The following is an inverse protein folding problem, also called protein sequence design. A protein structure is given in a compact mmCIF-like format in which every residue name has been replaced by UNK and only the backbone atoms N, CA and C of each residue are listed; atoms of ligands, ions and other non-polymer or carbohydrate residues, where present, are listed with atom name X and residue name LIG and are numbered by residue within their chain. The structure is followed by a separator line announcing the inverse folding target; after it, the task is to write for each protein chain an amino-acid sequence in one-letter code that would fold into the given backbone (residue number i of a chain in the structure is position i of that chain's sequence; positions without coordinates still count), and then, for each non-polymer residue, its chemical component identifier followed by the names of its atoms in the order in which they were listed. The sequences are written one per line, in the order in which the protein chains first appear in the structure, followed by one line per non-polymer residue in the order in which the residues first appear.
data_IF_592776062296
#
_entry.id   IF_592776062296
#
_cell.length_a   1.000
_cell.length_b   1.000
_cell.length_c   1.000
_cell.angle_alpha   90.00
_cell.angle_beta   90.00
_cell.angle_gamma   90.00
#
_symmetry.space_group_name_H-M   'P 1'
#
loop_
_entity.id
_entity.type
_entity.pdbx_description
1 polymer ?
#
# COMPACT_ATOMS: atom_id res chain seq x y z
N UNK A 1 7.07 -3.98 31.32
CA UNK A 1 6.40 -2.43 30.61
C UNK A 1 4.63 -3.48 29.60
N UNK A 2 3.91 -2.75 29.63
CA UNK A 2 2.59 -2.88 28.60
C UNK A 2 3.27 -3.54 27.39
N UNK A 3 2.35 -4.33 27.16
CA UNK A 3 2.11 -4.79 25.66
C UNK A 3 1.63 -3.82 24.38
N UNK A 4 2.95 -3.54 23.55
CA UNK A 4 2.82 -2.78 22.34
C UNK A 4 2.36 -3.27 21.42
N UNK A 5 2.26 -2.53 20.29
CA UNK A 5 1.64 -2.69 19.21
C UNK A 5 2.29 -2.39 18.18
N UNK A 6 2.67 -2.80 16.64
CA UNK A 6 3.46 -2.07 15.48
C UNK A 6 3.00 -2.59 14.28
N UNK A 7 2.11 -1.37 13.88
CA UNK A 7 1.92 -2.49 12.48
C UNK A 7 2.92 -1.81 11.12
N UNK A 8 3.39 -2.51 10.83
CA UNK A 8 4.35 -2.49 9.62
C UNK A 8 3.94 -2.82 8.11
N UNK A 9 3.94 -1.67 6.97
CA UNK A 9 3.39 -2.09 5.74
C UNK A 9 4.10 -0.87 4.79
N UNK A 10 4.12 -1.61 3.77
CA UNK A 10 4.52 -0.66 2.36
C UNK A 10 3.42 0.33 2.31
N UNK A 11 3.76 1.70 1.94
CA UNK A 11 3.10 3.24 2.10
C UNK A 11 2.31 3.56 0.81
N UNK A 12 2.33 1.84 -0.09
CA UNK A 12 1.43 1.76 -1.07
C UNK A 12 -0.06 1.88 -0.86
N UNK A 13 -1.04 1.73 -1.83
CA UNK A 13 -2.77 1.38 -1.32
C UNK A 13 -2.85 0.33 -1.14
N UNK A 14 -2.32 -0.80 -1.21
CA UNK A 14 -2.70 -2.24 -0.86
C UNK A 14 -1.92 -2.30 0.54
N UNK A 15 -0.67 -2.16 1.37
CA UNK A 15 -0.23 -1.92 2.52
C UNK A 15 -1.14 -1.11 3.26
N UNK A 16 -1.30 0.11 3.19
CA UNK A 16 -1.79 1.17 3.68
C UNK A 16 -3.51 0.44 4.22
N UNK A 17 -4.03 0.23 3.17
CA UNK A 17 -5.56 -0.14 2.94
C UNK A 17 -5.50 -1.70 4.01
N UNK A 18 -4.34 -2.59 3.92
CA UNK A 18 -4.36 -3.98 4.23
C UNK A 18 -4.61 -3.58 6.10
N UNK A 19 -3.53 -2.77 6.75
CA UNK A 19 -3.56 -2.18 7.72
C UNK A 19 -4.65 -1.89 8.22
N UNK A 20 -5.14 -0.86 7.76
CA UNK A 20 -6.40 -0.18 7.88
C UNK A 20 -7.93 -1.19 7.87
N UNK A 21 -7.90 -1.92 7.15
CA UNK A 21 -8.99 -2.92 7.50
C UNK A 21 -8.71 -3.90 8.95
N UNK A 22 -7.25 -4.18 9.28
CA UNK A 22 -6.93 -5.01 10.06
C UNK A 22 -7.47 -4.00 11.47
N UNK A 23 -6.89 -2.77 11.46
CA UNK A 23 -7.19 -2.11 12.63
C UNK A 23 -8.78 -1.32 12.66
N UNK A 24 -9.71 -1.19 11.72
CA UNK A 24 -10.49 -1.17 11.94
C UNK A 24 -11.63 -2.18 12.78
N UNK A 25 -11.26 -3.67 12.06
CA UNK A 25 -11.90 -4.68 12.49
C UNK A 25 -11.17 -5.11 14.15
N UNK A 26 -10.09 -4.40 14.95
CA UNK A 26 -9.46 -5.16 15.89
C UNK A 26 -8.64 -3.66 16.52
N UNK A 27 -9.79 -2.57 16.50
CA UNK A 27 -9.33 -1.43 17.25
C UNK A 27 -8.59 -1.39 18.35
N UNK A 28 -7.36 -0.82 18.41
CA UNK A 28 -6.32 -0.91 19.00
C UNK A 28 -4.94 0.32 18.83
N UNK A 29 -4.25 0.59 19.83
CA UNK A 29 -3.36 1.46 19.94
C UNK A 29 -2.01 0.55 19.29
N UNK A 30 -2.13 0.89 18.33
CA UNK A 30 -0.03 0.85 17.73
C UNK A 30 0.25 1.59 16.73
N UNK A 31 1.63 1.30 16.74
CA UNK A 31 2.46 2.16 15.87
C UNK A 31 2.33 2.16 14.58
N UNK A 32 2.20 2.86 13.81
CA UNK A 32 2.60 2.39 12.80
C UNK A 32 4.46 2.49 11.58
N UNK A 33 4.65 2.18 11.38
CA UNK A 33 6.01 2.05 10.24
C UNK A 33 6.01 1.99 8.73
N UNK A 34 6.23 2.64 8.03
CA UNK A 34 5.69 2.41 6.93
C UNK A 34 6.80 3.72 6.13
N UNK A 35 6.77 3.84 5.02
CA UNK A 35 7.63 4.48 3.79
C UNK A 35 7.49 4.01 2.42
N UNK A 36 8.08 4.75 1.65
CA UNK A 36 7.66 4.82 -0.16
C UNK A 36 7.42 3.43 -0.32
N UNK A 37 6.98 3.11 -1.41
CA UNK A 37 7.27 1.79 -2.11
C UNK A 37 8.53 0.91 -2.01
N UNK A 38 9.44 1.60 -2.32
CA UNK A 38 11.12 0.80 -2.85
C UNK A 38 11.20 0.71 -1.48
N UNK A 39 10.69 1.22 -0.47
CA UNK A 39 11.65 1.03 1.12
C UNK A 39 10.62 -0.29 1.74
N UNK A 40 10.90 -1.43 1.57
CA UNK A 40 10.40 -2.60 1.92
C UNK A 40 11.50 -3.40 2.33
N UNK A 41 12.63 -2.63 3.32
CA UNK A 41 13.39 -3.80 4.24
C UNK A 41 12.67 -3.09 6.03
N UNK A 42 11.17 -2.63 5.99
CA UNK A 42 11.33 -1.81 7.08
C UNK A 42 11.28 -3.10 8.67
N UNK A 43 11.15 -3.91 8.31
CA UNK A 43 10.72 -4.72 9.90
C UNK A 43 12.05 -4.75 10.62
N UNK A 44 13.07 -4.78 9.90
CA UNK A 44 14.32 -4.34 10.80
C UNK A 44 14.41 -2.96 11.88
N UNK A 45 13.49 -2.25 11.35
CA UNK A 45 13.42 -0.99 12.12
C UNK A 45 12.47 -1.04 13.52
N UNK A 46 11.74 -2.65 13.72
CA UNK A 46 10.89 -2.37 14.48
C UNK A 46 11.59 -2.76 15.84
N UNK A 47 11.10 -1.72 17.09
CA UNK A 47 12.03 -1.83 18.57
C UNK A 47 10.87 -3.00 19.54
N UNK A 48 9.96 -3.87 18.52
CA UNK A 48 9.14 -4.69 19.90
C UNK A 48 10.71 -5.60 20.47
N UNK A 49 9.66 -6.06 21.39
CA UNK A 49 10.86 -6.71 22.28
C UNK A 49 9.61 -7.75 22.90
N UNK A 50 9.74 -8.96 23.60
CA UNK A 50 9.25 -10.08 24.34
C UNK A 50 7.58 -9.16 24.75
N UNK A 51 6.83 -10.53 24.64
CA UNK A 51 5.34 -10.12 24.59
C UNK A 51 4.93 -8.94 23.52
N UNK A 52 5.51 -8.56 23.11
CA UNK A 52 4.77 -7.11 21.97
C UNK A 52 4.28 -7.69 20.56
N UNK A 53 3.29 -7.28 19.93
CA UNK A 53 2.42 -7.67 18.66
C UNK A 53 3.12 -6.64 17.08
N UNK A 54 3.21 -7.80 16.21
CA UNK A 54 3.44 -7.10 15.12
C UNK A 54 2.61 -7.59 14.03
N UNK A 55 2.60 -6.75 13.61
CA UNK A 55 1.12 -6.72 12.00
C UNK A 55 2.38 -6.50 11.21
N UNK A 56 2.46 -7.27 9.80
CA UNK A 56 3.17 -6.69 8.64
C UNK A 56 2.47 -7.25 7.75
N UNK A 57 2.22 -5.98 6.67
CA UNK A 57 1.52 -6.44 5.54
C UNK A 57 2.25 -5.90 4.31
N UNK A 58 2.03 -6.68 3.42
CA UNK A 58 2.51 -6.25 1.83
C UNK A 58 3.98 -5.51 2.37
N UNK A 59 4.58 -6.26 2.73
CA UNK A 59 6.34 -6.64 2.75
C UNK A 59 6.49 -7.58 2.10
N UNK A 60 7.93 -8.19 1.08
CA UNK A 60 8.33 -9.00 1.25
C UNK A 60 9.11 -9.86 2.07
N UNK A 61 8.44 -11.37 2.38
CA UNK A 61 8.76 -11.74 3.68
C UNK A 61 10.45 -12.07 3.24
N UNK A 62 10.52 -12.51 2.24
CA UNK A 62 12.19 -13.08 1.49
C UNK A 62 12.88 -12.08 2.11
N UNK A 63 12.47 -10.52 1.95
CA UNK A 63 13.51 -9.61 2.37
C UNK A 63 13.58 -8.97 3.56
N UNK A 64 12.77 -9.21 4.46
CA UNK A 64 12.42 -9.35 5.90
C UNK A 64 13.22 -10.55 6.89
N UNK A 65 13.50 -11.42 6.05
CA UNK A 65 13.60 -13.12 6.96
C UNK A 65 14.45 -12.48 8.44
N UNK A 66 15.29 -12.17 7.88
CA UNK A 66 16.08 -12.08 8.81
C UNK A 66 15.90 -11.26 10.44
N UNK A 67 15.45 -10.10 10.23
CA UNK A 67 14.30 -9.27 11.10
C UNK A 67 13.48 -10.11 11.50
N UNK A 68 12.64 -10.72 10.89
CA UNK A 68 12.02 -11.56 11.28
C UNK A 68 12.03 -12.68 12.37
N UNK A 69 12.87 -13.59 11.87
CA UNK A 69 13.68 -14.59 13.02
C UNK A 69 13.99 -13.72 13.94
N UNK A 70 15.04 -12.41 14.18
CA UNK A 70 15.45 -11.78 15.23
C UNK A 70 13.84 -11.40 16.10
N UNK A 71 12.83 -10.72 15.49
CA UNK A 71 11.80 -10.78 16.38
C UNK A 71 10.71 -12.03 16.88
N UNK A 72 11.13 -12.88 15.87
CA UNK A 72 10.25 -14.60 16.56
C UNK A 72 11.41 -14.75 18.00
N UNK A 73 12.83 -15.07 17.62
CA UNK A 73 13.70 -15.78 18.88
C UNK A 73 13.56 -14.44 20.03
N UNK A 74 13.18 -12.98 19.77
CA UNK A 74 13.09 -12.08 20.75
C UNK A 74 11.90 -12.41 21.48
N UNK A 75 10.93 -13.15 21.27
CA UNK A 75 9.36 -13.78 22.20
C UNK A 75 8.95 -12.68 21.58
N UNK A 76 8.57 -11.69 20.61
CA UNK A 76 7.56 -11.19 19.55
C UNK A 76 6.40 -11.72 19.28
N UNK A 77 5.57 -11.90 19.23
CA UNK A 77 4.15 -12.38 18.03
C UNK A 77 4.12 -11.64 16.58
N UNK A 78 4.28 -12.18 15.63
CA UNK A 78 4.17 -11.89 14.16
C UNK A 78 2.72 -12.19 13.70
N UNK A 79 2.45 -11.56 13.53
CA UNK A 79 1.02 -11.77 12.16
C UNK A 79 1.68 -11.13 10.70
N UNK A 80 1.72 -11.93 9.66
CA UNK A 80 2.52 -11.51 8.55
C UNK A 80 1.73 -12.04 6.91
N UNK A 81 0.88 -10.75 6.70
CA UNK A 81 0.27 -11.65 5.21
C UNK A 81 0.85 -10.75 4.34
N UNK A 82 1.25 -11.06 2.76
CA UNK A 82 1.96 -11.10 1.98
C UNK A 82 1.51 -11.53 0.67
N UNK A 83 1.87 -11.38 -0.47
CA UNK A 83 1.28 -11.68 -1.63
C UNK A 83 3.01 -11.69 -2.53
N UNK A 84 4.03 -11.48 -2.13
CA UNK A 84 5.47 -11.42 -2.66
C UNK A 84 5.90 -12.94 -2.14
N UNK A 85 7.04 -13.38 -3.76
CA UNK A 85 6.85 -14.72 -3.93
C UNK A 85 8.39 -14.69 -2.82
N UNK A 86 8.27 -15.90 -2.25
CA UNK A 86 9.14 -16.61 -0.95
C UNK A 86 9.52 -17.73 -0.94
N UNK A 87 10.94 -17.93 -0.86
CA UNK A 87 11.48 -19.43 -1.58
C UNK A 87 10.81 -20.59 0.07
N UNK A 88 10.47 -20.06 1.02
CA UNK A 88 10.20 -20.66 2.67
C UNK A 88 9.50 -19.58 3.64
N UNK A 89 8.51 -20.25 3.76
CA UNK A 89 7.66 -19.54 5.13
C UNK A 89 8.12 -20.01 6.48
N UNK A 90 9.51 -19.18 7.76
CA UNK A 90 9.29 -20.32 8.63
C UNK A 90 8.12 -20.57 9.27
N UNK A 91 8.43 -21.84 9.55
CA UNK A 91 7.28 -22.44 10.69
C UNK A 91 8.10 -21.79 12.28
N UNK A 92 7.33 -21.07 13.30
CA UNK A 92 7.29 -20.70 14.37
C UNK A 92 5.98 -20.23 15.47
N UNK A 93 6.04 -20.95 16.62
CA UNK A 93 4.50 -20.73 17.27
C UNK A 93 4.30 -19.05 17.39
N UNK A 94 4.98 -18.76 17.37
CA UNK A 94 4.66 -17.21 17.31
C UNK A 94 4.31 -16.40 16.09
N UNK A 95 4.64 -17.18 14.92
CA UNK A 95 4.50 -16.99 13.59
C UNK A 95 3.02 -17.10 13.10
N UNK A 96 1.89 -16.15 12.99
CA UNK A 96 0.60 -16.87 11.86
C UNK A 96 1.22 -15.65 10.69
N UNK A 97 1.62 -16.84 9.76
CA UNK A 97 1.41 -16.06 8.22
C UNK A 97 0.49 -16.60 7.41
N UNK A 98 -0.04 -15.93 6.69
CA UNK A 98 -0.73 -16.10 5.07
C UNK A 98 -0.06 -15.25 3.96
N UNK A 99 0.91 -15.94 3.19
CA UNK A 99 1.26 -16.09 1.86
C UNK A 99 0.74 -16.21 0.73
N UNK A 100 0.26 -15.74 -0.06
CA UNK A 100 -0.18 -16.65 -1.48
C UNK A 100 0.12 -15.35 -2.64
N UNK A 101 0.88 -16.12 -2.91
CA UNK A 101 1.81 -15.58 -4.62
C UNK A 101 1.11 -15.83 -5.83
N UNK A 102 -1.00 -16.01 -5.44
CA UNK A 102 -1.23 -16.09 -6.75
C UNK A 102 -1.48 -14.37 -6.97
N UNK A 103 -1.15 -14.43 -8.71
CA UNK A 103 -0.94 -12.94 -9.26
C UNK A 103 -1.99 -12.13 -9.63
N UNK A 104 -3.50 -13.09 -8.97
CA UNK A 104 -4.81 -12.17 -8.86
C UNK A 104 -4.86 -11.70 -7.29
N UNK A 105 -4.37 -11.81 -6.42
CA UNK A 105 -4.27 -11.62 -5.29
C UNK A 105 -3.35 -10.69 -4.69
N UNK A 106 -3.80 -9.87 -4.08
CA UNK A 106 -3.06 -8.69 -3.20
C UNK A 106 -3.40 -8.37 -1.91
N UNK A 107 -2.24 -8.00 -0.82
CA UNK A 107 -2.41 -8.43 0.31
C UNK A 107 -4.00 -7.46 1.17
N UNK A 108 -4.10 -6.47 0.37
CA UNK A 108 -5.61 -5.68 0.96
C UNK A 108 -6.62 -6.99 1.08
N UNK A 109 -6.60 -7.84 -0.22
CA UNK A 109 -7.87 -9.34 -0.40
C UNK A 109 -7.54 -9.82 0.57
N UNK A 110 -6.30 -10.23 0.45
CA UNK A 110 -5.95 -11.43 2.00
C UNK A 110 -6.23 -10.77 3.27
N UNK A 111 -6.52 -9.72 3.69
CA UNK A 111 -6.74 -9.23 4.84
C UNK A 111 -8.74 -8.89 4.51
N UNK A 112 -8.77 -8.95 2.98
CA UNK A 112 -10.72 -8.79 3.38
C UNK A 112 -10.95 -10.55 3.65
N UNK A 113 -10.40 -11.84 3.00
CA UNK A 113 -10.32 -12.77 3.26
C UNK A 113 -10.49 -13.06 4.89
N UNK A 114 -9.51 -12.83 5.55
CA UNK A 114 -9.42 -12.88 7.30
C UNK A 114 -10.55 -12.12 7.60
N UNK A 115 -10.99 -11.14 7.65
CA UNK A 115 -12.15 -10.47 8.02
C UNK A 115 -13.50 -10.64 7.60
N UNK A 116 -13.64 -11.70 6.74
CA UNK A 116 -14.81 -12.00 6.24
C UNK A 116 -15.88 -11.27 5.29
N UNK A 117 -14.96 -9.97 4.62
CA UNK A 117 -15.61 -8.78 4.12
C UNK A 117 -16.10 -7.83 4.75
N UNK A 118 -15.84 -7.79 6.03
CA UNK A 118 -16.09 -6.75 7.06
C UNK A 118 -15.90 -5.47 6.52
N UNK A 119 -14.74 -5.14 5.91
CA UNK A 119 -13.95 -3.93 5.38
C UNK A 119 -14.02 -3.42 4.16
N UNK A 120 -14.45 -4.54 3.80
CA UNK A 120 -14.12 -5.08 1.89
C UNK A 120 -14.38 -3.83 0.99
N UNK A 121 -14.78 -2.59 0.87
CA UNK A 121 -14.38 -1.09 0.47
C UNK A 121 -13.13 -0.87 0.43
N UNK A 122 -12.54 -0.92 1.77
CA UNK A 122 -10.81 -0.59 1.99
C UNK A 122 -10.01 -1.83 1.26
N UNK A 123 -10.49 -3.03 0.91
CA UNK A 123 -10.11 -3.87 0.06
C UNK A 123 -9.84 -3.66 -1.29
N UNK A 124 -11.02 -3.36 -1.76
CA UNK A 124 -11.51 -2.88 -3.08
C UNK A 124 -10.37 -1.53 -3.31
N UNK A 125 -9.92 -0.43 -2.77
CA UNK A 125 -9.08 0.41 -2.44
C UNK A 125 -7.58 0.19 -2.59
N UNK A 126 -7.30 -1.38 -2.16
CA UNK A 126 -5.71 -1.21 -2.14
C UNK A 126 -5.78 -1.90 -3.10
N UNK A 127 -7.02 -3.12 -4.06
CA UNK A 127 -6.86 -3.79 -5.23
C UNK A 127 -6.65 -3.10 -6.38
N UNK A 128 -7.48 -1.69 -6.49
CA UNK A 128 -7.63 -1.03 -7.25
C UNK A 128 -6.01 -0.55 -7.46
N UNK A 129 -5.65 0.11 -6.72
CA UNK A 129 -4.08 0.42 -6.37
C UNK A 129 -2.90 -0.31 -7.23
N UNK A 130 -2.94 -1.78 -6.62
CA UNK A 130 -2.37 -2.79 -7.14
C UNK A 130 -2.68 -2.95 -8.55
N UNK A 131 -3.38 -2.71 -9.64
CA UNK A 131 -3.62 -2.76 -10.83
C UNK A 131 -4.32 -4.27 -10.60
N UNK A 132 -5.15 -4.94 -9.96
CA UNK A 132 -6.20 -5.40 -9.87
C UNK A 132 -7.33 -5.47 -10.34
N UNK A 133 -7.75 -4.49 -10.76
CA UNK A 133 -8.35 -3.90 -11.32
C UNK A 133 -10.14 -5.15 -11.62
N UNK A 134 -9.70 -5.93 -12.23
CA UNK A 134 -10.67 -7.27 -12.73
C UNK A 134 -11.60 -7.85 -11.51
N UNK A 135 -10.11 -8.12 -10.44
CA UNK A 135 -10.99 -8.91 -8.92
C UNK A 135 -11.53 -8.02 -8.29
N UNK A 136 -10.98 -6.51 -8.38
CA UNK A 136 -11.90 -5.45 -7.71
C UNK A 136 -12.94 -5.23 -8.14
N UNK A 137 -13.30 -4.89 -9.40
CA UNK A 137 -14.24 -5.01 -10.61
C UNK A 137 -15.75 -6.28 -10.06
N UNK A 138 -15.40 -7.54 -9.91
CA UNK A 138 -16.02 -8.34 -9.67
C UNK A 138 -16.60 -8.45 -7.93
N UNK A 139 -15.56 -7.80 -7.13
CA UNK A 139 -16.28 -8.05 -6.04
C UNK A 139 -17.02 -6.49 -5.15
N UNK A 140 -16.55 -5.68 -6.00
CA UNK A 140 -17.30 -4.50 -5.98
C UNK A 140 -19.04 -4.77 -6.68
N UNK A 141 -19.31 -5.22 -7.78
CA UNK A 141 -20.33 -5.79 -8.31
C UNK A 141 -20.96 -6.55 -7.18
N UNK A 142 -20.01 -7.75 -6.49
CA UNK A 142 -20.73 -8.66 -5.86
C UNK A 142 -21.20 -8.35 -4.80
N UNK A 143 -20.91 -6.96 -4.29
CA UNK A 143 -21.54 -6.16 -3.17
C UNK A 143 -22.47 -4.72 -3.22
N UNK A 144 -22.69 -5.05 -4.84
CA UNK A 144 -23.75 -3.93 -4.87
C UNK A 144 -23.65 -2.53 -4.98
N UNK A 145 -22.12 -2.36 -5.41
CA UNK A 145 -21.55 -1.04 -5.69
C UNK A 145 -21.58 -1.03 -7.32
N UNK A 146 -22.11 0.46 -7.70
CA UNK A 146 -22.64 1.07 -9.02
C UNK A 146 -21.28 1.41 -9.81
N UNK A 147 -21.22 1.93 -10.91
CA UNK A 147 -19.98 1.99 -11.80
C UNK A 147 -19.41 3.41 -10.96
N UNK A 148 -20.40 4.45 -10.91
CA UNK A 148 -19.33 5.48 -10.12
C UNK A 148 -18.90 5.46 -8.51
N UNK A 149 -19.46 4.70 -8.18
CA UNK A 149 -19.00 4.39 -6.68
C UNK A 149 -17.53 3.79 -6.58
N UNK A 150 -17.21 2.76 -8.03
CA UNK A 150 -16.54 1.74 -8.57
C UNK A 150 -15.19 2.30 -8.98
N UNK A 151 -15.74 3.61 -9.33
CA UNK A 151 -14.66 4.63 -10.37
C UNK A 151 -14.03 5.63 -9.58
N UNK A 152 -14.81 5.77 -8.14
CA UNK A 152 -14.37 6.80 -6.99
C UNK A 152 -13.14 5.71 -6.11
N UNK A 153 -13.34 4.43 -5.76
CA UNK A 153 -12.97 3.48 -4.78
C UNK A 153 -11.01 3.55 -6.18
N UNK A 154 -11.33 3.19 -7.22
CA UNK A 154 -10.22 2.88 -8.20
C UNK A 154 -9.41 4.39 -8.22
N UNK A 155 -10.18 5.48 -8.47
CA UNK A 155 -9.25 6.77 -8.37
C UNK A 155 -8.14 7.21 -6.86
N UNK A 156 -9.51 6.26 -6.07
CA UNK A 156 -8.45 6.74 -4.75
C UNK A 156 -7.36 5.70 -4.24
N UNK A 157 -7.34 4.63 -4.58
CA UNK A 157 -6.53 3.42 -4.80
C UNK A 157 -5.42 4.00 -5.72
N UNK A 158 -5.64 4.16 -7.05
CA UNK A 158 -4.51 4.81 -7.93
C UNK A 158 -3.66 6.15 -7.25
N UNK A 159 -4.29 6.92 -6.64
CA UNK A 159 -3.91 8.04 -6.08
C UNK A 159 -3.12 8.05 -4.88
N UNK A 160 -3.22 6.84 -4.00
CA UNK A 160 -2.24 6.78 -2.82
C UNK A 160 -1.58 5.64 -3.29
N UNK A 161 -1.46 4.55 -4.49
CA UNK A 161 -0.71 4.17 -5.16
C UNK A 161 0.26 5.29 -5.64
N UNK A 162 0.34 6.35 -5.93
CA UNK A 162 0.81 7.17 -6.95
C UNK A 162 1.28 7.88 -6.00
N UNK A 163 1.20 8.17 -4.72
CA UNK A 163 1.88 9.09 -3.93
C UNK A 163 3.02 8.06 -3.35
N UNK A 164 3.10 6.93 -3.10
CA UNK A 164 3.95 5.89 -2.67
C UNK A 164 5.54 5.99 -3.79
N UNK A 165 5.06 6.24 -5.08
CA UNK A 165 6.07 6.43 -5.76
C UNK A 165 7.32 7.17 -5.09
N UNK A 166 8.70 7.30 -5.66
CA UNK A 166 10.12 7.98 -5.29
C UNK A 166 10.59 7.36 -4.24
N UNK A 167 11.85 8.60 -3.77
CA UNK A 167 12.45 8.10 -2.10
C UNK A 167 11.45 8.39 -1.40
N UNK A 168 12.39 8.27 -0.01
CA UNK A 168 12.10 8.76 1.04
C UNK A 168 12.08 10.28 1.00
N UNK A 169 10.64 11.59 1.60
CA UNK A 169 10.53 12.38 1.40
C UNK A 169 10.44 13.49 0.34
N UNK A 170 10.31 11.90 -0.96
CA UNK A 170 9.89 12.98 -2.13
C UNK A 170 8.34 12.65 -2.57
N UNK A 171 7.53 12.00 -1.75
CA UNK A 171 6.07 12.21 -1.13
C UNK A 171 5.47 13.32 -0.88
N UNK A 172 4.05 13.53 -1.93
CA UNK A 172 3.56 14.72 -1.80
C UNK A 172 2.74 14.81 -0.41
N UNK A 173 2.57 13.36 -0.26
CA UNK A 173 1.57 13.12 1.64
C UNK A 173 2.75 12.42 2.25
N UNK A 174 3.51 12.52 3.19
CA UNK A 174 3.97 11.21 3.77
C UNK A 174 3.30 10.26 4.24
N UNK A 175 3.78 8.89 3.95
CA UNK A 175 2.52 7.84 4.05
C UNK A 175 1.81 7.55 6.00
N UNK A 176 2.52 7.62 7.09
CA UNK A 176 2.12 7.84 8.23
C UNK A 176 0.66 9.17 7.95
N UNK A 177 1.12 10.16 7.41
CA UNK A 177 -0.08 11.18 7.11
C UNK A 177 -1.34 10.61 6.31
N UNK A 178 -0.80 10.26 5.79
CA UNK A 178 -1.82 9.74 4.45
C UNK A 178 -2.86 8.95 5.29
N UNK A 179 -2.41 7.61 6.34
CA UNK A 179 -2.71 6.49 6.55
C UNK A 179 -3.48 7.38 7.35
N UNK A 180 -2.92 8.52 8.41
CA UNK A 180 -3.76 9.15 9.40
C UNK A 180 -4.98 9.74 9.16
N UNK A 181 -4.89 10.17 8.35
CA UNK A 181 -6.43 10.77 7.33
C UNK A 181 -7.10 10.01 6.76
N UNK A 182 -7.01 8.92 5.98
CA UNK A 182 -7.70 7.60 5.64
C UNK A 182 -8.42 6.90 6.87
N UNK A 183 -7.62 7.03 7.73
CA UNK A 183 -8.00 5.81 9.16
C UNK A 183 -9.19 6.89 9.77
N UNK A 184 -9.56 8.36 9.83
CA UNK A 184 -10.70 8.90 10.04
C UNK A 184 -12.22 8.44 9.85
N UNK A 185 -12.33 7.52 8.62
CA UNK A 185 -13.53 7.15 7.97
C UNK A 185 -13.50 5.73 7.84
N UNK A 186 -14.50 4.66 8.52
CA UNK A 186 -14.64 3.38 8.07
C UNK A 186 -14.96 2.94 6.68
N UNK A 187 -15.29 4.16 6.02
CA UNK A 187 -15.73 3.63 4.75
C UNK A 187 -14.97 4.73 4.04
N UNK A 188 -14.54 3.82 2.82
CA UNK A 188 -13.71 5.13 1.99
C UNK A 188 -14.59 5.96 1.04
N UNK A 189 -16.34 5.58 0.17
CA UNK A 189 -17.28 6.65 -0.01
C UNK A 189 -17.21 7.51 1.12
N UNK A 190 -17.63 7.55 2.20
CA UNK A 190 -17.91 8.38 3.15
C UNK A 190 -16.64 9.33 3.16
N UNK A 191 -15.32 8.77 3.42
CA UNK A 191 -14.21 9.50 3.40
C UNK A 191 -14.08 10.64 2.33
N UNK A 192 -14.28 9.98 0.76
CA UNK A 192 -14.45 10.82 -0.88
C UNK A 192 -15.74 12.16 -0.38
N UNK A 193 -16.63 11.65 0.14
CA UNK A 193 -17.74 12.64 0.53
C UNK A 193 -17.20 13.76 1.41
N UNK A 194 -16.74 13.37 2.18
CA UNK A 194 -16.50 14.57 3.31
C UNK A 194 -14.74 15.38 3.79
N UNK A 195 -13.83 14.58 2.94
CA UNK A 195 -13.11 15.03 2.89
C UNK A 195 -11.92 14.84 1.46
N UNK A 196 -11.41 16.15 0.86
CA UNK A 196 -10.69 16.50 -0.58
C UNK A 196 -10.04 15.28 -0.95
N UNK A 197 -9.38 14.34 0.21
CA UNK A 197 -8.11 13.65 -0.33
C UNK A 197 -8.09 13.04 -1.54
N UNK A 198 -9.16 12.62 -2.04
CA UNK A 198 -9.24 12.01 -3.43
C UNK A 198 -8.68 12.86 -4.38
N UNK A 199 -9.26 13.90 -4.75
CA UNK A 199 -9.15 15.43 -5.13
C UNK A 199 -7.67 15.33 -5.15
N UNK A 200 -7.29 15.78 -4.29
CA UNK A 200 -5.65 16.19 -3.80
C UNK A 200 -4.85 15.66 -4.35
N UNK A 201 -5.28 14.34 -4.15
CA UNK A 201 -3.77 13.15 -4.93
C UNK A 201 -4.36 13.16 -6.33
N UNK A 202 -5.14 13.45 -6.95
CA UNK A 202 -5.40 13.25 -8.32
C UNK A 202 -4.83 14.90 -9.29
N UNK A 203 -5.03 15.62 -8.02
CA UNK A 203 -4.38 17.04 -8.85
C UNK A 203 -3.18 17.28 -8.56
N UNK A 204 -2.34 16.31 -7.42
CA UNK A 204 -0.46 16.03 -7.21
C UNK A 204 0.16 15.27 -8.69
N UNK A 205 -0.48 14.48 -8.84
CA UNK A 205 -0.69 13.22 -9.82
C UNK A 205 -0.60 14.12 -11.01
N UNK A 206 -1.56 14.90 -11.57
CA UNK A 206 -1.37 15.57 -12.38
C UNK A 206 -0.80 16.81 -12.95
N UNK A 207 0.12 17.43 -12.21
CA UNK A 207 0.84 18.07 -11.76
C UNK A 207 1.76 17.66 -12.20
N UNK A 208 2.22 16.53 -11.58
CA UNK A 208 3.63 16.15 -12.11
C UNK A 208 3.71 15.44 -13.52
N UNK A 209 2.65 14.74 -13.84
CA UNK A 209 2.17 14.37 -15.47
C UNK A 209 2.52 15.70 -16.55
N UNK A 210 1.51 17.05 -16.24
CA UNK A 210 1.99 18.20 -16.57
C UNK A 210 3.29 18.40 -16.81
N UNK A 211 4.30 18.46 -15.81
CA UNK A 211 5.52 18.69 -16.15
C UNK A 211 6.42 17.88 -16.62
N UNK A 212 5.93 16.55 -16.88
CA UNK A 212 7.12 15.52 -17.43
C UNK A 212 6.36 16.16 -19.18
N UNK A 213 5.20 16.07 -19.57
CA UNK A 213 4.82 16.49 -21.00
C UNK A 213 5.29 17.44 -21.39
N UNK A 214 5.75 18.23 -20.63
CA UNK A 214 6.07 19.58 -20.78
C UNK A 214 7.63 19.85 -21.33
N UNK A 215 8.06 18.75 -21.32
CA UNK A 215 9.74 18.05 -21.35
C UNK A 215 10.10 18.25 -22.52
N UNK A 216 10.76 18.86 -23.66
CA UNK A 216 11.13 18.55 -25.12
C UNK A 216 11.28 17.13 -25.37
N UNK A 217 10.57 16.86 -26.43
CA UNK A 217 10.87 15.55 -26.90
C UNK A 217 11.64 15.63 -28.35
N UNK A 218 13.15 14.47 -28.19
CA UNK A 218 14.03 14.71 -28.77
C UNK A 218 14.18 13.14 -29.42
N UNK A 219 14.34 13.04 -30.35
CA UNK A 219 14.52 12.02 -31.71
C UNK A 219 15.34 11.69 -31.96
N UNK A 220 15.70 10.08 -31.89
CA UNK A 220 16.89 9.15 -32.30
C UNK A 220 16.57 8.40 -33.58
N UNK A 221 16.85 9.19 -34.34
CA UNK A 221 16.64 8.47 -35.50
C UNK A 221 15.38 8.73 -36.08
N UNK A 222 14.64 7.76 -37.17
CA UNK A 222 13.46 8.03 -38.02
C UNK A 222 12.36 7.49 -37.13
N UNK A 223 12.62 6.41 -36.01
CA UNK A 223 11.87 5.43 -35.60
C UNK A 223 11.36 5.60 -34.09
N UNK A 224 13.08 6.51 -33.24
CA UNK A 224 12.95 6.97 -32.00
C UNK A 224 12.95 8.25 -31.34
N UNK A 225 11.76 8.21 -30.35
CA UNK A 225 11.86 9.52 -29.76
C UNK A 225 12.24 8.88 -28.29
N UNK A 226 13.09 10.27 -27.70
CA UNK A 226 12.69 10.13 -25.97
C UNK A 226 12.88 11.47 -25.47
N UNK A 227 12.72 11.38 -24.31
CA UNK A 227 12.58 12.62 -23.04
C UNK A 227 13.12 12.02 -21.96
N UNK A 228 14.43 13.46 -21.79
CA UNK A 228 14.76 13.63 -20.42
C UNK A 228 14.22 14.00 -19.40
N UNK A 229 13.86 13.26 -18.54
CA UNK A 229 13.40 13.46 -17.05
C UNK A 229 14.33 14.41 -15.88
N UNK A 230 14.38 15.47 -15.48
CA UNK A 230 15.35 15.72 -14.72
C UNK A 230 15.76 15.44 -13.15
N UNK A 231 16.54 15.13 -12.45
CA UNK A 231 16.74 14.89 -11.62
C UNK A 231 16.25 15.58 -10.63
N UNK A 232 14.75 15.10 -10.29
CA UNK A 232 13.75 15.91 -9.55
C UNK A 232 12.76 14.82 -9.31
N UNK A 233 11.99 15.38 -7.65
CA UNK A 233 11.24 14.81 -6.89
C UNK A 233 9.89 13.94 -8.00
N UNK A 234 9.55 14.83 -8.38
CA UNK A 234 8.16 14.45 -9.46
C UNK A 234 8.31 13.61 -10.80
N UNK A 235 9.69 14.04 -11.35
CA UNK A 235 10.24 12.98 -12.13
C UNK A 235 10.51 11.20 -11.73
N UNK A 236 10.83 11.64 -10.58
CA UNK A 236 11.27 9.72 -10.05
C UNK A 236 9.90 9.62 -9.94
N UNK A 237 9.03 10.28 -8.98
CA UNK A 237 7.27 9.69 -9.19
C UNK A 237 6.99 9.31 -10.47
N UNK A 238 6.82 10.19 -11.40
CA UNK A 238 5.94 10.23 -12.62
C UNK A 238 6.22 9.42 -13.54
N UNK A 239 7.67 8.64 -13.96
CA UNK A 239 8.23 8.39 -15.01
C UNK A 239 7.66 6.58 -15.01
N UNK A 240 7.06 6.08 -14.18
CA UNK A 240 6.20 4.46 -14.66
C UNK A 240 4.88 5.04 -15.52
N UNK A 241 4.39 6.51 -14.75
CA UNK A 241 2.89 7.16 -15.54
C UNK A 241 3.22 7.36 -16.54
N UNK A 242 4.51 7.98 -16.76
CA UNK A 242 4.37 8.83 -18.03
C UNK A 242 4.92 7.75 -19.17
N UNK A 243 5.48 6.54 -18.94
CA UNK A 243 6.04 5.79 -19.57
C UNK A 243 4.80 4.62 -20.20
N UNK A 244 4.33 4.90 -19.85
CA UNK A 244 2.39 4.05 -19.85
C UNK A 244 1.63 5.19 -21.11
N UNK A 245 1.79 6.29 -21.32
CA UNK A 245 0.90 7.28 -22.49
C UNK A 245 1.81 7.05 -23.75
#
# INVERSE_FOLDING_TARGET
QPMQRFDVCNGDADGLCAVLQWRLAHPAPATLLTGPKRDIELLQRVPATAGDEVLVCDLSLQRNLAALHRLLDAGVRVRYVDHHAVDQVPQHSALQALIDTDPHVCTSLLIDRLLQGRCRTWALVGAYGDNLTAQADTLASAAGLDQAQRAQLRRLGEGINYNAYGETGDQHIAPQTLYARLARHGDPLRLLHEDAIGDELAALRSADLRLALAQPLQRAGERARWVRLPDAAWARRVIGSFANQ
#
